data_IF_712851026269
#
_entry.id   IF_712851026269
#
_cell.length_a   1.000
_cell.length_b   1.000
_cell.length_c   1.000
_cell.angle_alpha   90.00
_cell.angle_beta   90.00
_cell.angle_gamma   90.00
#
_symmetry.space_group_name_H-M   'P 1'
#
loop_
_entity.id
_entity.type
_entity.pdbx_description
1 polymer ?
#
# COMPACT_ATOMS: atom_id res chain seq x y z
N UNK A 1 -2.61 -8.54 -14.10
CA UNK A 1 -2.68 -9.37 -12.90
C UNK A 1 -0.97 -9.16 -12.20
N UNK A 2 -1.87 -8.52 -10.78
CA UNK A 2 -0.80 -8.37 -9.65
C UNK A 2 -0.73 -9.50 -8.82
N UNK A 3 0.72 -9.33 -8.13
CA UNK A 3 0.36 -11.09 -7.42
C UNK A 3 -0.38 -10.77 -6.12
N UNK A 4 -1.26 -9.89 -6.26
CA UNK A 4 -2.55 -9.97 -5.55
C UNK A 4 -3.85 -10.34 -5.76
N UNK A 5 -4.03 -10.59 -6.84
CA UNK A 5 -4.60 -10.97 -7.76
C UNK A 5 -5.02 -12.48 -7.30
N UNK A 6 -6.69 -12.85 -6.89
CA UNK A 6 -6.74 -14.53 -6.95
C UNK A 6 -6.53 -14.99 -7.80
N UNK A 7 -6.29 -14.68 -9.23
CA UNK A 7 -6.58 -15.11 -10.54
C UNK A 7 -5.24 -15.57 -10.86
N UNK A 8 -4.79 -16.87 -11.55
CA UNK A 8 -3.74 -16.89 -12.18
C UNK A 8 -3.82 -17.50 -13.46
N UNK A 9 -3.52 -16.89 -14.21
CA UNK A 9 -3.38 -16.66 -16.04
C UNK A 9 -2.29 -17.40 -16.53
N UNK A 10 -2.12 -18.67 -17.24
CA UNK A 10 -1.09 -19.13 -18.32
C UNK A 10 -1.47 -19.75 -19.31
N UNK A 11 -0.24 -19.44 -20.37
CA UNK A 11 -0.55 -20.02 -21.37
C UNK A 11 -1.14 -21.44 -21.48
N UNK A 12 -1.57 -22.03 -22.59
CA UNK A 12 -2.06 -23.05 -23.01
C UNK A 12 -0.72 -24.01 -23.08
N UNK A 13 -0.77 -25.36 -22.53
CA UNK A 13 0.59 -26.23 -22.44
C UNK A 13 1.80 -25.35 -21.74
N UNK A 14 1.69 -24.47 -20.43
CA UNK A 14 2.29 -24.01 -20.14
C UNK A 14 2.80 -25.16 -18.90
N UNK A 15 3.96 -25.83 -18.39
CA UNK A 15 4.29 -26.65 -17.56
C UNK A 15 4.13 -25.87 -15.95
N UNK A 16 4.23 -24.73 -15.73
CA UNK A 16 4.14 -24.08 -14.69
C UNK A 16 2.78 -24.41 -13.99
N UNK A 17 2.84 -24.69 -12.47
CA UNK A 17 1.65 -24.70 -11.68
C UNK A 17 1.27 -23.63 -10.85
N UNK A 18 0.28 -23.29 -10.51
CA UNK A 18 0.42 -22.27 -9.21
C UNK A 18 0.89 -22.28 -8.25
N UNK A 19 1.07 -23.37 -7.86
CA UNK A 19 2.19 -23.27 -6.33
C UNK A 19 3.77 -23.44 -6.95
N UNK A 20 3.90 -23.15 -7.86
CA UNK A 20 5.03 -23.06 -8.57
C UNK A 20 5.71 -21.23 -8.45
N UNK A 21 4.80 -20.81 -8.29
CA UNK A 21 4.57 -19.11 -8.67
C UNK A 21 3.80 -18.57 -7.06
N UNK A 22 3.17 -19.20 -6.50
CA UNK A 22 2.51 -18.79 -4.88
C UNK A 22 3.27 -17.81 -4.17
N UNK A 23 2.98 -16.73 -4.36
CA UNK A 23 3.77 -15.51 -3.18
C UNK A 23 3.88 -16.27 -2.20
N UNK A 24 2.96 -16.58 -1.39
CA UNK A 24 2.76 -17.44 -0.24
C UNK A 24 3.73 -18.65 0.34
N UNK A 25 3.21 -19.72 -0.53
CA UNK A 25 3.93 -20.97 -0.79
C UNK A 25 5.48 -20.84 -1.06
N UNK A 26 5.59 -20.48 -1.87
CA UNK A 26 6.67 -20.91 -2.42
C UNK A 26 8.20 -20.08 -2.08
N UNK A 27 9.27 -20.30 -1.66
CA UNK A 27 10.62 -20.16 -1.17
C UNK A 27 11.16 -19.60 -2.52
N UNK A 28 11.54 -18.28 -2.68
CA UNK A 28 12.41 -17.46 -3.11
C UNK A 28 13.64 -17.26 -2.48
N UNK A 29 15.11 -17.12 -3.65
CA UNK A 29 16.58 -16.94 -3.61
C UNK A 29 16.76 -15.47 -3.01
N UNK A 30 15.55 -14.90 -3.14
CA UNK A 30 15.89 -13.04 -2.99
C UNK A 30 17.02 -12.77 -3.74
N UNK A 31 17.48 -13.32 -4.82
CA UNK A 31 18.17 -12.57 -5.72
C UNK A 31 17.58 -11.05 -6.58
N UNK A 32 16.36 -11.56 -7.23
CA UNK A 32 15.64 -10.17 -7.51
C UNK A 32 15.45 -9.25 -6.32
N UNK A 33 15.02 -9.26 -5.27
CA UNK A 33 15.12 -8.34 -3.84
C UNK A 33 16.62 -7.71 -4.22
N UNK A 34 17.61 -8.46 -4.12
CA UNK A 34 18.67 -7.63 -4.16
C UNK A 34 19.25 -6.94 -4.95
N UNK A 35 18.42 -7.43 -6.17
CA UNK A 35 19.19 -6.52 -7.91
C UNK A 35 18.07 -5.29 -7.49
N UNK A 36 16.46 -5.46 -7.34
CA UNK A 36 15.38 -4.29 -7.24
C UNK A 36 16.13 -2.99 -6.07
N UNK A 37 16.82 -3.87 -5.23
CA UNK A 37 17.22 -2.88 -4.16
C UNK A 37 18.96 -1.98 -4.35
N UNK A 38 19.69 -2.43 -4.20
CA UNK A 38 21.00 -2.56 -4.71
C UNK A 38 21.81 -1.77 -5.80
N UNK A 39 20.27 -1.89 -7.19
CA UNK A 39 20.22 -1.67 -8.23
C UNK A 39 22.07 -2.69 -9.04
N UNK A 40 22.42 -3.41 -8.02
CA UNK A 40 23.34 -4.48 -8.80
C UNK A 40 23.34 -5.42 -10.17
N UNK A 41 23.94 -5.26 -11.28
CA UNK A 41 23.66 -6.12 -12.45
C UNK A 41 24.82 -6.67 -12.74
N UNK A 42 25.04 -7.58 -11.58
CA UNK A 42 26.07 -9.09 -11.59
C UNK A 42 25.02 -10.20 -11.55
N UNK A 43 24.23 -10.43 -12.50
CA UNK A 43 23.29 -11.59 -12.53
C UNK A 43 24.49 -12.66 -13.26
N UNK A 44 24.46 -13.83 -12.75
CA UNK A 44 25.51 -15.06 -13.22
C UNK A 44 24.72 -15.90 -13.90
N UNK A 45 23.23 -15.92 -13.11
CA UNK A 45 22.33 -17.23 -13.47
C UNK A 45 20.64 -16.79 -12.76
N UNK A 46 20.13 -16.38 -13.91
CA UNK A 46 18.37 -15.90 -13.64
C UNK A 46 17.72 -17.11 -13.97
N UNK A 47 17.55 -18.30 -12.55
CA UNK A 47 16.52 -19.33 -12.75
C UNK A 47 15.09 -18.84 -12.54
N UNK A 48 14.19 -18.68 -13.38
CA UNK A 48 12.96 -18.59 -13.22
C UNK A 48 12.47 -17.70 -12.55
N UNK A 49 10.90 -17.67 -12.84
CA UNK A 49 9.43 -17.03 -12.21
C UNK A 49 9.66 -16.68 -11.04
N UNK A 50 10.11 -15.56 -10.08
CA UNK A 50 10.23 -15.27 -9.05
C UNK A 50 8.95 -14.31 -8.80
N UNK A 51 8.11 -14.40 -7.96
CA UNK A 51 6.99 -13.91 -7.46
C UNK A 51 6.84 -12.27 -6.80
N UNK A 52 8.85 -12.15 -6.78
CA UNK A 52 9.26 -10.73 -6.25
C UNK A 52 9.10 -9.78 -7.54
N UNK A 53 9.53 -10.04 -8.63
CA UNK A 53 8.86 -9.23 -9.82
C UNK A 53 8.09 -8.58 -9.71
N UNK A 54 6.88 -8.33 -9.38
CA UNK A 54 5.95 -7.64 -9.96
C UNK A 54 5.59 -6.33 -8.78
N UNK A 55 6.47 -6.30 -8.29
CA UNK A 55 6.08 -4.73 -7.67
C UNK A 55 5.83 -3.67 -8.23
N UNK A 56 4.63 -2.54 -8.21
CA UNK A 56 4.93 -1.28 -9.29
C UNK A 56 5.14 -0.47 -8.02
N UNK A 57 5.45 0.72 -9.19
CA UNK A 57 5.49 1.74 -8.38
C UNK A 57 7.28 2.32 -8.68
N UNK A 58 7.57 3.47 -8.34
CA UNK A 58 8.62 4.15 -8.73
C UNK A 58 10.17 3.79 -8.10
N UNK A 59 9.43 3.54 -6.46
CA UNK A 59 10.64 3.63 -5.60
C UNK A 59 11.38 2.05 -5.67
N UNK A 60 12.61 1.92 -5.43
CA UNK A 60 13.18 0.98 -5.37
C UNK A 60 12.52 -0.10 -4.28
N UNK A 61 12.16 -1.11 -4.47
CA UNK A 61 11.78 -2.07 -3.27
C UNK A 61 11.73 -3.59 -3.73
N UNK A 62 12.46 -4.28 -2.35
CA UNK A 62 11.43 -5.90 -2.86
C UNK A 62 10.47 -6.15 -1.54
N UNK A 63 10.37 -8.17 -1.60
CA UNK A 63 10.05 -8.62 -0.67
C UNK A 63 11.13 -9.31 -0.32
N UNK A 64 10.88 -9.77 1.28
CA UNK A 64 12.05 -10.81 1.60
C UNK A 64 10.95 -11.65 2.48
N UNK A 65 11.61 -12.67 2.75
CA UNK A 65 10.67 -13.46 3.75
C UNK A 65 11.59 -13.49 5.27
N UNK A 66 11.22 -13.71 6.51
CA UNK A 66 11.71 -13.50 7.69
C UNK A 66 10.95 -13.95 8.65
N UNK A 67 11.19 -15.58 9.42
CA UNK A 67 10.41 -16.44 10.33
C UNK A 67 9.49 -16.44 10.29
N UNK A 68 9.01 -16.83 8.30
CA UNK A 68 7.90 -17.55 7.75
C UNK A 68 6.91 -16.21 7.40
N UNK A 69 6.85 -14.86 7.81
CA UNK A 69 6.24 -13.94 7.60
C UNK A 69 7.12 -13.25 6.12
N UNK A 70 5.95 -12.59 5.51
CA UNK A 70 7.15 -11.44 4.16
C UNK A 70 6.57 -10.03 4.44
N UNK A 71 7.73 -9.69 4.57
CA UNK A 71 8.07 -7.68 4.53
C UNK A 71 8.29 -7.47 3.16
N UNK A 72 7.66 -6.19 3.19
CA UNK A 72 8.23 -5.27 1.77
C UNK A 72 9.28 -4.75 3.07
N UNK A 73 10.12 -4.10 1.57
CA UNK A 73 11.52 -3.20 2.14
C UNK A 73 11.26 -2.24 0.96
N UNK A 74 11.19 -0.95 1.01
CA UNK A 74 10.91 0.37 0.32
C UNK A 74 12.41 1.02 0.46
N UNK A 75 13.18 1.41 -0.51
CA UNK A 75 14.60 1.77 0.23
C UNK A 75 14.14 3.44 -0.03
N UNK A 76 14.80 3.90 0.80
CA UNK A 76 14.77 5.60 1.07
C UNK A 76 14.92 5.95 -0.46
N UNK A 77 14.78 7.28 -1.10
CA UNK A 77 15.11 7.91 -2.31
C UNK A 77 15.17 9.28 -1.77
N UNK A 78 15.16 9.38 -0.44
CA UNK A 78 15.82 10.88 0.49
C UNK A 78 17.36 10.87 1.30
N UNK A 79 18.17 11.65 0.75
CA UNK A 79 19.37 11.51 1.43
C UNK A 79 19.45 11.53 2.91
N UNK A 80 18.36 12.29 3.37
CA UNK A 80 18.56 12.82 5.10
C UNK A 80 17.25 11.30 5.75
N UNK A 81 16.99 10.74 4.88
CA UNK A 81 15.51 9.56 5.38
C UNK A 81 14.87 10.15 5.65
N UNK A 82 14.15 11.29 5.51
CA UNK A 82 12.74 11.59 5.73
C UNK A 82 11.25 10.82 5.13
N UNK A 83 11.51 10.35 4.00
CA UNK A 83 10.45 9.59 3.74
C UNK A 83 10.19 8.46 4.57
N UNK A 84 11.34 7.53 4.83
CA UNK A 84 11.79 6.18 5.87
C UNK A 84 10.91 7.00 7.72
N UNK A 85 11.51 8.25 7.69
CA UNK A 85 11.42 8.60 9.62
C UNK A 85 9.49 8.62 9.34
N UNK A 86 8.71 9.49 8.31
CA UNK A 86 7.86 9.91 7.71
C UNK A 86 6.84 8.78 8.33
N UNK A 87 7.06 7.17 7.30
CA UNK A 87 6.15 6.24 7.34
C UNK A 87 6.82 5.67 8.62
N UNK A 88 7.68 6.11 9.21
CA UNK A 88 7.74 5.15 10.87
C UNK A 88 6.77 5.94 11.57
N UNK A 89 7.20 7.23 11.40
CA UNK A 89 6.34 8.40 12.68
C UNK A 89 4.94 8.12 12.43
N UNK A 90 4.05 7.99 11.47
CA UNK A 90 2.53 8.10 10.76
C UNK A 90 2.62 6.73 11.51
N UNK A 91 3.39 5.72 10.97
CA UNK A 91 2.60 4.07 12.00
C UNK A 91 2.70 4.19 13.33
N UNK A 92 3.64 5.14 14.01
CA UNK A 92 3.81 5.18 15.34
C UNK A 92 2.29 5.83 15.90
N UNK A 93 1.71 6.86 15.21
CA UNK A 93 1.41 7.80 15.47
C UNK A 93 -0.38 7.24 15.34
N UNK A 94 -0.86 6.27 14.13
CA UNK A 94 -1.50 5.61 14.09
C UNK A 94 -2.12 4.39 14.76
N UNK A 95 -0.71 3.71 15.29
CA UNK A 95 -1.22 2.70 16.45
C UNK A 95 -1.58 3.25 17.29
N UNK A 96 -1.08 4.60 18.19
CA UNK A 96 -1.68 4.93 19.72
C UNK A 96 -3.17 5.31 18.86
N UNK A 97 -3.54 6.15 17.86
CA UNK A 97 -5.07 6.11 17.77
C UNK A 97 -5.81 5.18 16.97
N UNK A 98 -5.52 3.59 17.55
CA UNK A 98 -6.00 2.83 17.13
C UNK A 98 -6.78 2.47 15.48
N UNK A 99 -5.86 3.17 14.90
CA UNK A 99 -6.43 3.50 13.15
C UNK A 99 -5.65 2.13 12.65
N UNK A 100 -6.54 1.58 11.61
CA UNK A 100 -5.73 0.15 10.60
C UNK A 100 -4.88 0.90 10.22
N UNK A 101 -3.40 0.42 9.79
CA UNK A 101 -2.89 0.66 9.20
C UNK A 101 -1.37 -0.11 8.55
N UNK A 102 -1.16 -0.03 7.95
CA UNK A 102 0.72 -0.96 7.68
C UNK A 102 1.50 -0.36 9.00
N UNK A 103 2.30 -1.51 10.11
CA UNK A 103 3.26 -1.38 10.55
C UNK A 103 4.50 -0.97 9.78
N UNK A 104 5.37 0.23 10.32
CA UNK A 104 6.04 0.56 9.10
C UNK A 104 7.06 0.59 10.51
N UNK A 105 8.76 0.49 10.51
CA UNK A 105 9.93 0.10 10.72
C UNK A 105 10.70 0.32 9.88
N UNK A 106 12.04 1.05 10.54
CA UNK A 106 13.40 1.41 9.81
C UNK A 106 13.99 0.42 9.79
N UNK A 107 14.60 -0.40 8.37
CA UNK A 107 15.61 -1.03 8.27
C UNK A 107 16.25 -1.15 7.60
N UNK A 108 17.70 -1.86 7.38
CA UNK A 108 18.77 -1.68 6.90
C UNK A 108 18.80 -2.84 5.84
N UNK A 109 18.91 -3.14 4.45
CA UNK A 109 19.68 -4.23 3.85
C UNK A 109 20.61 -4.15 2.93
N UNK A 110 21.35 -4.86 2.66
CA UNK A 110 22.38 -4.72 1.64
C UNK A 110 23.77 -3.47 1.96
N UNK A 111 23.25 -2.86 3.04
CA UNK A 111 23.56 -1.53 2.60
C UNK A 111 23.02 -0.22 2.46
N UNK A 112 21.56 -0.80 2.26
CA UNK A 112 20.87 0.12 2.16
C UNK A 112 19.49 0.56 2.70
N UNK A 113 19.18 2.13 3.20
CA UNK A 113 18.16 1.99 4.18
C UNK A 113 16.73 2.13 3.77
N UNK A 114 15.98 1.39 4.09
CA UNK A 114 14.69 1.17 3.58
C UNK A 114 13.57 1.22 4.86
N UNK A 115 12.44 1.64 5.09
CA UNK A 115 11.44 1.39 5.77
C UNK A 115 10.75 -0.41 5.48
N UNK A 116 10.40 -0.79 6.25
CA UNK A 116 10.21 -1.96 6.39
C UNK A 116 8.37 -2.37 7.01
N UNK A 117 7.86 -2.94 6.06
CA UNK A 117 6.52 -3.60 6.42
C UNK A 117 6.02 -4.75 6.21
N UNK A 118 5.11 -5.63 7.10
CA UNK A 118 4.34 -6.60 6.82
C UNK A 118 3.69 -6.64 6.11
N UNK A 119 3.95 -7.52 4.79
CA UNK A 119 2.54 -7.71 3.90
C UNK A 119 0.91 -7.99 4.69
N UNK A 120 -0.12 -7.01 4.28
CA UNK A 120 -1.06 -7.30 4.97
C UNK A 120 -1.76 -8.47 4.08
N UNK A 121 -1.97 -8.82 3.01
CA UNK A 121 -2.67 -9.51 1.83
C UNK A 121 -2.39 -11.28 2.43
N UNK A 122 -3.21 -11.63 2.18
CA UNK A 122 -3.01 -13.15 2.14
C UNK A 122 -3.40 -14.24 1.09
N UNK A 123 -3.19 -15.83 1.05
CA UNK A 123 -3.82 -16.49 -0.45
C UNK A 123 -5.50 -16.40 -0.29
N UNK A 124 -6.28 -15.95 0.79
CA UNK A 124 -7.80 -15.55 1.56
C UNK A 124 -8.25 -14.24 1.32
N UNK A 125 -7.22 -12.94 1.61
CA UNK A 125 -7.72 -11.64 1.55
C UNK A 125 -6.42 -11.17 0.27
N UNK A 126 -7.11 -10.54 -0.60
CA UNK A 126 -6.61 -9.33 -1.34
C UNK A 126 -6.73 -7.80 -1.48
N UNK A 127 -6.13 -6.97 -2.41
CA UNK A 127 -6.79 -6.01 -1.89
C UNK A 127 -6.97 -5.51 -3.91
N UNK A 128 -7.71 -4.79 -3.98
CA UNK A 128 -7.65 -3.91 -5.37
C UNK A 128 -7.79 -2.48 -4.97
N UNK A 129 -6.86 -1.73 -5.70
CA UNK A 129 -7.14 -0.59 -5.55
C UNK A 129 -7.73 0.45 -6.09
N UNK A 130 -7.74 1.72 -5.24
CA UNK A 130 -9.46 2.24 -5.77
C UNK A 130 -9.14 2.77 -7.22
N UNK A 131 -8.58 2.90 -8.01
CA UNK A 131 -8.14 3.04 -8.81
C UNK A 131 -8.60 2.12 -10.13
N UNK A 132 -8.66 1.04 -9.92
CA UNK A 132 -9.49 -0.62 -10.18
C UNK A 132 -10.39 -0.49 -10.12
N UNK A 133 -10.59 -0.09 -8.48
CA UNK A 133 -11.80 -0.88 -8.17
C UNK A 133 -13.28 0.02 -8.69
N UNK A 134 -12.89 1.38 -8.76
CA UNK A 134 -14.39 2.40 -9.41
C UNK A 134 -14.93 1.62 -10.16
N UNK A 135 -14.15 1.32 -11.18
CA UNK A 135 -14.60 0.78 -12.71
C UNK A 135 -15.97 -0.76 -12.38
N UNK A 136 -15.28 -0.75 -11.60
CA UNK A 136 -16.76 -2.15 -11.08
C UNK A 136 -17.51 -1.72 -9.90
N UNK A 137 -17.39 -0.53 -8.81
CA UNK A 137 -17.63 -0.14 -7.73
C UNK A 137 -19.03 0.54 -8.26
N UNK A 138 -19.71 0.59 -8.98
CA UNK A 138 -20.97 1.51 -9.92
C UNK A 138 -21.19 2.74 -8.98
N UNK A 139 -19.94 3.66 -8.84
CA UNK A 139 -20.33 4.47 -7.54
C UNK A 139 -19.71 6.24 -9.12
N UNK A 140 -20.21 7.10 -8.98
CA UNK A 140 -20.01 7.67 -9.72
C UNK A 140 -18.17 8.89 -9.77
N UNK A 141 -17.91 8.76 -8.63
CA UNK A 141 -16.66 9.14 -7.94
C UNK A 141 -16.27 8.58 -7.07
N UNK A 142 -14.63 8.57 -6.84
CA UNK A 142 -13.70 8.05 -5.50
C UNK A 142 -14.48 8.10 -4.11
N UNK A 143 -15.24 9.27 -3.86
CA UNK A 143 -15.43 9.99 -2.77
C UNK A 143 -16.78 9.20 -2.16
N UNK A 144 -17.55 9.14 -3.37
CA UNK A 144 -18.64 8.14 -3.20
C UNK A 144 -18.51 6.25 -3.32
N UNK A 145 -17.40 6.54 -3.86
CA UNK A 145 -16.86 4.51 -3.92
C UNK A 145 -16.76 4.51 -2.24
N UNK A 146 -15.68 5.46 -1.59
CA UNK A 146 -14.68 5.61 -0.19
C UNK A 146 -16.12 5.39 1.08
N UNK A 147 -17.34 6.55 0.58
CA UNK A 147 -18.09 6.07 2.18
C UNK A 147 -18.84 5.19 1.97
N UNK A 148 -19.06 4.75 0.28
CA UNK A 148 -20.41 3.29 0.06
C UNK A 148 -19.33 2.07 0.88
N UNK A 149 -18.21 2.07 0.76
CA UNK A 149 -17.66 0.95 0.83
C UNK A 149 -16.23 0.87 2.23
N UNK A 150 -15.77 2.20 2.35
CA UNK A 150 -14.72 2.34 3.00
C UNK A 150 -15.04 2.72 4.69
N UNK A 151 -16.36 3.16 4.28
CA UNK A 151 -17.38 3.89 5.62
C UNK A 151 -16.35 4.52 6.36
N UNK A 152 -16.71 4.25 7.87
CA UNK A 152 -15.61 5.44 8.80
C UNK A 152 -14.09 5.53 8.32
N UNK A 153 -13.73 4.77 8.13
CA UNK A 153 -12.59 3.69 7.46
C UNK A 153 -11.59 5.17 6.57
N UNK A 154 -12.68 5.42 5.52
CA UNK A 154 -12.35 5.93 4.48
C UNK A 154 -12.06 7.31 5.03
N UNK A 155 -13.33 8.21 6.05
CA UNK A 155 -13.32 9.40 6.25
C UNK A 155 -11.99 9.39 7.68
N UNK A 156 -11.53 8.41 7.64
CA UNK A 156 -11.00 8.66 9.24
C UNK A 156 -9.47 8.95 8.12
N UNK A 157 -9.60 8.39 7.16
CA UNK A 157 -8.05 8.24 6.09
C UNK A 157 -8.20 10.15 5.93
N UNK A 158 -8.90 10.72 5.26
CA UNK A 158 -9.14 11.74 4.96
C UNK A 158 -8.47 12.95 5.78
N UNK A 159 -9.07 12.43 7.09
CA UNK A 159 -8.93 13.42 8.59
C UNK A 159 -7.62 12.73 8.90
N UNK A 160 -7.14 11.96 8.86
CA UNK A 160 -5.71 11.75 8.67
C UNK A 160 -4.56 11.81 7.99
N UNK A 161 -4.76 12.15 6.66
CA UNK A 161 -4.04 12.63 6.15
C UNK A 161 -3.91 14.38 6.33
N UNK A 162 -4.97 14.70 6.09
CA UNK A 162 -4.54 15.82 6.50
C UNK A 162 -4.10 16.70 7.43
N UNK A 163 -4.22 15.76 8.64
CA UNK A 163 -3.54 16.33 9.92
C UNK A 163 -1.81 15.99 10.00
N UNK A 164 -1.81 14.76 9.12
CA UNK A 164 -0.14 14.20 8.93
C UNK A 164 0.80 15.27 8.12
N UNK A 165 -0.28 16.15 7.25
CA UNK A 165 0.11 16.42 5.74
C UNK A 165 0.48 15.57 4.99
N UNK A 166 -0.29 14.06 4.78
CA UNK A 166 0.04 13.34 3.69
C UNK A 166 -0.63 14.00 2.25
N UNK A 167 0.65 14.18 1.31
CA UNK A 167 0.04 15.11 0.17
C UNK A 167 -0.03 13.99 -0.86
N UNK A 168 0.28 12.52 -0.80
CA UNK A 168 0.59 11.25 -2.08
C UNK A 168 -0.73 10.15 -1.94
N UNK A 169 -1.61 10.25 -0.48
CA UNK A 169 -3.48 10.11 -1.20
C UNK A 169 -3.60 9.94 -2.49
N UNK A 170 -2.85 9.31 -3.74
CA UNK A 170 -3.40 8.82 -5.00
C UNK A 170 -4.05 7.54 -5.14
N UNK A 171 -4.90 7.74 -6.03
CA UNK A 171 -5.97 6.41 -5.95
C UNK A 171 -5.06 4.74 -5.89
N UNK A 172 -3.77 5.00 -6.05
CA UNK A 172 -3.13 3.70 -6.08
C UNK A 172 -2.59 3.12 -4.81
N UNK A 173 -2.54 4.73 -3.68
CA UNK A 173 -2.53 4.14 -2.48
C UNK A 173 -3.09 4.25 -1.19
N UNK A 174 -4.34 3.45 -1.57
CA UNK A 174 -5.47 3.21 -0.48
C UNK A 174 -6.03 2.22 -1.98
N UNK A 175 -6.95 1.00 -0.80
CA UNK A 175 -7.21 0.10 -1.24
C UNK A 175 -8.12 -0.57 -0.69
N UNK A 176 -9.37 -1.75 -1.43
CA UNK A 176 -10.27 -2.36 -0.27
C UNK A 176 -10.06 -3.59 -0.56
N UNK A 177 -10.31 -4.26 0.29
CA UNK A 177 -10.37 -5.82 0.81
C UNK A 177 -11.42 -6.62 0.28
N UNK A 178 -10.85 -7.77 -0.16
CA UNK A 178 -11.90 -8.65 -0.69
C UNK A 178 -11.47 -9.98 -0.91
N UNK A 179 -12.58 -10.87 -0.62
CA UNK A 179 -11.88 -12.44 0.48
C UNK A 179 -11.97 -13.06 -1.09
N UNK A 180 -11.82 -14.63 -1.21
CA UNK A 180 -11.82 -15.63 -2.15
C UNK A 180 -13.31 -15.27 -2.73
N UNK A 181 -14.39 -15.22 -2.37
CA UNK A 181 -15.33 -15.21 -2.76
C UNK A 181 -15.83 -13.86 -3.64
N UNK A 182 -15.00 -12.95 -3.72
CA UNK A 182 -14.90 -11.93 -4.45
C UNK A 182 -15.61 -10.85 -3.89
N UNK A 183 -16.26 -10.99 -2.25
CA UNK A 183 -16.72 -9.82 -1.37
C UNK A 183 -16.07 -8.98 -1.18
N UNK A 184 -16.26 -7.57 -0.84
CA UNK A 184 -15.32 -6.56 -0.47
C UNK A 184 -15.85 -6.34 1.12
N UNK A 185 -14.58 -6.45 1.50
CA UNK A 185 -14.47 -6.66 3.36
C UNK A 185 -14.25 -5.02 3.64
N UNK A 186 -14.54 -4.17 3.05
CA UNK A 186 -13.97 -3.20 3.61
C UNK A 186 -12.59 -2.25 2.86
N UNK A 187 -12.30 -0.81 3.31
CA UNK A 187 -11.22 -0.12 3.38
C UNK A 187 -10.04 -0.95 3.86
N UNK A 188 -8.83 -1.36 3.04
CA UNK A 188 -7.56 -2.02 3.17
C UNK A 188 -7.38 -0.88 4.57
N UNK A 189 -6.11 -1.27 6.04
CA UNK A 189 -5.69 -1.33 6.00
C UNK A 189 -5.06 0.20 5.80
N UNK A 190 -4.31 1.39 6.36
CA UNK A 190 -3.80 2.62 5.66
C UNK A 190 -2.21 2.51 4.95
N UNK A 191 -1.41 2.65 3.95
CA UNK A 191 -0.28 2.44 3.80
C UNK A 191 0.44 3.47 2.80
N UNK A 192 1.56 3.74 2.95
CA UNK A 192 2.15 4.65 2.00
C UNK A 192 1.98 6.15 2.20
N UNK A 193 2.68 6.25 3.50
CA UNK A 193 2.94 7.79 4.11
C UNK A 193 4.03 8.55 4.12
N UNK A 194 5.25 7.84 3.19
CA UNK A 194 6.46 8.19 2.96
C UNK A 194 6.76 9.85 2.21
N UNK A 195 4.97 10.35 2.16
CA UNK A 195 5.02 11.84 2.11
C UNK A 195 4.21 12.86 2.69
N UNK A 196 4.21 12.09 4.08
CA UNK A 196 3.32 12.70 5.26
C UNK A 196 4.51 13.60 5.67
N UNK A 197 4.60 14.80 6.14
CA UNK A 197 4.62 15.67 7.02
C UNK A 197 5.29 16.80 6.01
N UNK A 198 5.51 16.06 4.55
CA UNK A 198 6.08 16.86 3.36
C UNK A 198 5.34 17.97 2.73
N UNK A 199 3.99 18.55 2.97
CA UNK A 199 3.06 18.96 2.20
C UNK A 199 2.84 20.75 2.98
N UNK A 200 2.20 21.24 2.00
CA UNK A 200 1.57 22.52 2.85
C UNK A 200 -0.02 22.32 2.72
N UNK A 201 -0.39 23.10 3.94
CA UNK A 201 -2.07 22.96 4.12
C UNK A 201 -2.83 23.16 2.73
N UNK A 202 -2.20 24.02 1.66
CA UNK A 202 -3.70 24.52 0.86
C UNK A 202 -3.47 23.81 -0.68
N UNK A 203 -3.11 22.38 -0.83
CA UNK A 203 -2.96 21.21 -1.93
C UNK A 203 -4.94 21.44 -2.11
N UNK A 204 -5.04 21.36 -3.37
CA UNK A 204 -6.49 20.91 -3.71
C UNK A 204 -6.51 19.16 -3.15
N UNK A 205 -7.64 19.00 -2.48
CA UNK A 205 -7.87 17.85 -2.04
C UNK A 205 -8.26 16.55 -3.62
N UNK A 206 -7.82 15.43 -3.48
CA UNK A 206 -7.87 14.36 -4.60
C UNK A 206 -9.67 13.98 -4.45
N UNK A 207 -10.18 14.37 -3.44
CA UNK A 207 -11.45 13.87 -3.23
C UNK A 207 -12.27 15.00 -3.34
N UNK A 208 -11.86 16.39 -4.10
CA UNK A 208 -12.86 17.48 -3.87
C UNK A 208 -12.40 18.64 -5.11
N UNK A 209 -12.45 18.46 -6.42
CA UNK A 209 -11.87 18.64 -7.40
C UNK A 209 -11.34 20.38 -7.23
N UNK A 210 -12.28 21.21 -6.63
CA UNK A 210 -12.19 22.62 -6.26
C UNK A 210 -11.55 23.03 -4.84
N UNK A 211 -11.99 22.05 -3.78
CA UNK A 211 -11.65 22.04 -2.41
C UNK A 211 -10.28 21.81 -1.98
N UNK A 212 -10.25 22.40 -1.34
CA UNK A 212 -8.41 22.48 -0.33
C UNK A 212 -8.67 20.42 0.29
N UNK A 213 -7.45 20.01 1.14
CA UNK A 213 -7.55 19.01 1.72
C UNK A 213 -8.49 19.58 3.11
N UNK A 214 -7.78 20.65 3.97
CA UNK A 214 -8.16 21.27 4.73
C UNK A 214 -9.74 20.96 4.46
N UNK A 215 -10.88 22.13 3.41
CA UNK A 215 -11.88 21.92 3.67
C UNK A 215 -12.77 20.51 3.06
N UNK A 216 -12.02 19.73 2.47
CA UNK A 216 -12.56 18.21 2.86
C UNK A 216 -12.72 17.83 3.83
N UNK A 217 -11.33 17.81 4.87
CA UNK A 217 -11.52 17.43 6.10
C UNK A 217 -12.60 17.77 6.84
N UNK A 218 -12.59 19.46 6.82
CA UNK A 218 -13.96 20.17 7.57
C UNK A 218 -15.19 19.78 7.07
N UNK A 219 -15.21 19.48 5.96
CA UNK A 219 -16.84 18.37 5.38
C UNK A 219 -16.74 17.46 6.15
N UNK A 220 -15.94 16.65 5.99
CA UNK A 220 -16.34 15.02 6.52
C UNK A 220 -16.40 15.08 8.06
N UNK A 221 -15.63 16.23 8.89
CA UNK A 221 -15.88 15.88 10.34
C UNK A 221 -17.97 16.64 10.50
N UNK A 222 -18.31 17.74 9.69
CA UNK A 222 -19.17 18.22 10.31
C UNK A 222 -20.31 17.52 9.67
N UNK A 223 -20.11 16.74 8.64
CA UNK A 223 -21.06 15.95 7.74
C UNK A 223 -21.26 14.61 8.46
N UNK A 224 -20.30 13.97 9.08
CA UNK A 224 -20.21 12.52 9.10
C UNK A 224 -20.46 12.62 11.05
N UNK A 225 -20.10 13.60 11.49
CA UNK A 225 -19.63 13.71 12.67
C UNK A 225 -18.63 12.98 13.25
N UNK A 226 -17.62 12.98 13.20
CA UNK A 226 -16.43 12.31 13.60
C UNK A 226 -15.53 13.35 14.42
N UNK A 227 -16.44 14.20 15.07
CA UNK A 227 -15.87 15.06 16.18
C UNK A 227 -15.34 14.14 17.39
N UNK A 228 -15.77 13.19 17.49
CA UNK A 228 -15.40 12.32 18.68
C UNK A 228 -13.91 10.84 18.11
N UNK A 229 -13.54 11.66 16.93
CA UNK A 229 -12.48 11.03 16.53
C UNK A 229 -11.30 11.78 16.63
N UNK A 230 -11.46 12.90 17.11
CA UNK A 230 -9.94 13.60 17.15
C UNK A 230 -10.50 13.93 18.90
#
# INVERSE_FOLDING_TARGET
>A
LSLFDPYWIKAAGSGIFYEDVNLYKKEWDGIFGLIAITGSRNITSLEKLSPELTLIGSWAKCLIREDGDIYLLKASMDEELKDIEAEVTVSKLFGALNIPHAEYESAEYEDVFCSKTKIMTTEYMHWVSADEFIDFSGCSNQFEMGVKYGKDNFLKMIICDYVTGNIDRHHQNWAFEYDDQNEVRGLSPLFDFNFAFCGTVDRKSQFGADNTDFEVAVYVIETFHMEAFL
#
